data_IF_858930774314
#
_entry.id   IF_858930774314
#
_cell.length_a   1.000
_cell.length_b   1.000
_cell.length_c   1.000
_cell.angle_alpha   90.00
_cell.angle_beta   90.00
_cell.angle_gamma   90.00
#
_symmetry.space_group_name_H-M   'P 1'
#
loop_
_entity.id
_entity.type
_entity.pdbx_description
1 polymer ?
#
# COMPACT_ATOMS: atom_id res chain seq x y z
N UNK A 1 0.66 -7.72 6.79
CA UNK A 1 1.60 -7.21 6.93
C UNK A 1 0.55 -5.98 8.18
N UNK A 2 1.48 -6.07 9.61
CA UNK A 2 0.84 -4.71 10.36
C UNK A 2 1.78 -3.99 11.03
N UNK A 3 1.22 -2.87 10.86
CA UNK A 3 2.34 -1.51 11.21
C UNK A 3 2.00 -0.88 11.64
N UNK A 4 2.02 -0.60 13.20
CA UNK A 4 1.52 -0.10 14.51
C UNK A 4 2.26 0.59 15.26
N UNK A 5 1.69 2.06 15.83
CA UNK A 5 2.71 2.19 16.66
C UNK A 5 2.33 1.39 18.35
N UNK A 6 3.46 1.71 19.12
CA UNK A 6 3.54 0.69 20.71
C UNK A 6 4.01 1.92 21.59
N UNK A 7 3.70 2.81 21.45
CA UNK A 7 4.28 4.25 22.56
C UNK A 7 3.66 5.15 22.28
N UNK A 8 3.73 6.60 23.38
CA UNK A 8 3.31 7.61 23.25
C UNK A 8 1.67 8.18 22.91
N UNK A 9 1.12 7.25 23.47
CA UNK A 9 -0.14 7.43 23.42
C UNK A 9 -0.77 7.51 21.58
N UNK A 10 -0.17 7.20 20.67
CA UNK A 10 -0.28 6.90 19.16
C UNK A 10 -0.75 5.59 19.24
N UNK A 11 -2.13 5.04 18.64
CA UNK A 11 -3.13 3.96 18.96
C UNK A 11 -3.20 3.54 17.09
N UNK A 12 -3.04 4.48 16.39
CA UNK A 12 -3.51 4.05 14.44
C UNK A 12 -2.77 3.58 14.24
N UNK A 13 -2.77 2.43 14.12
CA UNK A 13 -1.72 1.36 13.24
C UNK A 13 -2.29 1.21 11.20
N UNK A 14 -1.61 0.71 10.98
CA UNK A 14 -1.96 0.27 9.62
C UNK A 14 -2.05 -0.85 9.51
N UNK A 15 -2.95 -1.83 8.45
CA UNK A 15 -2.62 -3.31 8.47
C UNK A 15 -3.00 -3.38 6.65
N UNK A 16 -1.99 -4.39 6.33
CA UNK A 16 -3.18 -5.14 5.02
C UNK A 16 -2.22 -6.43 4.99
N UNK A 17 -4.11 -7.21 5.30
CA UNK A 17 -3.63 -9.07 5.38
C UNK A 17 -4.47 -9.48 5.00
N UNK A 18 -4.84 -9.02 3.69
CA UNK A 18 -5.52 -9.65 2.61
C UNK A 18 -4.47 -10.39 1.87
N UNK A 19 -5.29 -11.61 1.07
CA UNK A 19 -4.64 -12.53 0.79
C UNK A 19 -3.92 -11.89 -1.34
N UNK A 20 -3.62 -10.90 -1.12
CA UNK A 20 -3.09 -10.52 -2.41
C UNK A 20 -2.72 -11.05 -3.28
N UNK A 21 -1.60 -12.31 -2.82
CA UNK A 21 -1.06 -13.06 -3.40
C UNK A 21 -1.89 -14.03 -4.57
N UNK A 22 -2.91 -14.66 -4.17
CA UNK A 22 -3.71 -15.49 -4.54
C UNK A 22 -4.79 -14.89 -5.16
N UNK A 23 -5.49 -13.31 -4.96
CA UNK A 23 -5.76 -12.71 -5.78
C UNK A 23 -5.56 -11.72 -7.06
N UNK A 24 -3.97 -12.22 -6.43
CA UNK A 24 -3.45 -11.27 -7.73
C UNK A 24 -3.85 -10.70 -9.64
N UNK A 25 -4.32 -9.84 -10.22
CA UNK A 25 -4.60 -9.96 -11.39
C UNK A 25 -3.54 -10.25 -11.95
N UNK A 26 -3.71 -11.37 -13.14
CA UNK A 26 -2.65 -12.18 -14.15
C UNK A 26 -1.35 -11.31 -14.50
N UNK A 27 -1.78 -10.18 -15.33
CA UNK A 27 -0.94 -9.14 -15.55
C UNK A 27 0.33 -8.50 -14.39
N UNK A 28 -0.12 -8.68 -13.20
CA UNK A 28 0.66 -8.46 -11.99
C UNK A 28 1.31 -9.43 -11.35
N UNK A 29 1.15 -10.58 -11.69
CA UNK A 29 2.18 -11.74 -11.22
C UNK A 29 3.25 -11.79 -11.02
N UNK A 30 4.14 -12.40 -10.00
CA UNK A 30 5.14 -12.54 -9.81
C UNK A 30 5.29 -13.85 -9.08
N UNK A 31 6.87 -14.46 -9.09
CA UNK A 31 6.85 -15.07 -8.48
C UNK A 31 6.44 -14.59 -7.01
N UNK A 32 5.93 -15.22 -5.60
CA UNK A 32 5.58 -15.51 -4.19
C UNK A 32 4.79 -14.13 -4.27
N UNK A 33 4.63 -13.69 -5.11
CA UNK A 33 3.77 -11.93 -5.27
C UNK A 33 3.38 -11.38 -5.87
N UNK A 34 2.43 -9.87 -5.81
CA UNK A 34 1.79 -9.41 -6.38
C UNK A 34 2.26 -8.43 -7.29
N UNK A 35 3.19 -7.94 -8.12
CA UNK A 35 3.49 -6.88 -8.46
C UNK A 35 2.69 -5.38 -8.48
N UNK A 36 3.35 -4.04 -8.25
CA UNK A 36 2.50 -2.87 -8.13
C UNK A 36 2.29 -2.77 -9.98
N UNK A 37 1.42 -2.15 -10.59
CA UNK A 37 0.95 -1.70 -12.00
C UNK A 37 2.63 -1.02 -12.33
N UNK A 38 2.99 0.46 -11.97
CA UNK A 38 4.25 0.77 -12.21
C UNK A 38 5.46 0.20 -12.89
N UNK A 39 5.45 -1.03 -11.85
CA UNK A 39 6.80 -2.32 -12.01
C UNK A 39 6.82 -2.92 -12.93
N UNK A 40 5.46 -3.11 -13.77
CA UNK A 40 5.13 -4.04 -14.70
C UNK A 40 5.05 -3.04 -15.94
N UNK A 41 4.40 -1.92 -16.28
CA UNK A 41 4.00 -1.36 -17.02
C UNK A 41 5.36 -0.18 -17.34
N UNK A 42 5.93 0.49 -16.06
CA UNK A 42 6.54 2.02 -16.45
C UNK A 42 6.47 3.21 -16.86
N UNK A 43 4.54 3.46 -16.89
CA UNK A 43 3.79 4.38 -17.85
C UNK A 43 3.95 5.33 -17.02
N UNK A 44 3.60 6.64 -17.11
CA UNK A 44 3.37 7.72 -16.24
C UNK A 44 1.95 7.92 -15.60
N UNK A 45 0.76 6.87 -16.25
CA UNK A 45 -0.73 6.43 -15.62
C UNK A 45 -0.24 5.78 -14.41
N UNK A 46 1.24 4.90 -14.20
CA UNK A 46 1.19 4.24 -13.21
C UNK A 46 1.86 4.13 -11.82
N UNK A 47 2.80 5.11 -12.49
CA UNK A 47 4.41 5.48 -11.60
C UNK A 47 4.20 6.92 -11.30
N UNK A 48 3.22 7.81 -11.76
CA UNK A 48 2.58 9.17 -11.66
C UNK A 48 3.88 10.43 -11.58
N UNK A 49 4.99 10.30 -12.78
CA UNK A 49 6.37 10.54 -12.83
C UNK A 49 5.65 12.45 -13.70
N UNK A 50 5.19 11.97 -14.40
CA UNK A 50 4.91 13.34 -14.94
C UNK A 50 3.17 13.58 -14.80
N UNK A 51 2.50 14.49 -15.49
CA UNK A 51 1.19 14.77 -15.57
C UNK A 51 0.12 14.26 -14.11
N UNK A 52 -0.63 14.61 -14.46
CA UNK A 52 -1.95 14.21 -13.62
C UNK A 52 -1.95 12.42 -13.19
N UNK A 53 -1.99 11.93 -12.16
CA UNK A 53 -1.76 10.67 -12.01
C UNK A 53 -2.85 10.69 -10.57
N UNK A 54 -3.77 9.77 -10.74
CA UNK A 54 -4.75 8.74 -9.88
C UNK A 54 -5.17 7.32 -10.06
N UNK A 55 -5.99 6.90 -9.25
CA UNK A 55 -6.75 5.53 -8.94
C UNK A 55 -6.82 5.09 -10.48
N UNK A 56 -6.23 4.05 -11.05
CA UNK A 56 -6.83 2.90 -11.91
C UNK A 56 -7.40 1.76 -11.35
N UNK A 57 -7.72 1.02 -12.18
CA UNK A 57 -8.37 -0.24 -11.89
C UNK A 57 -7.08 -1.28 -11.28
N UNK A 58 -6.02 -1.41 -11.63
CA UNK A 58 -5.09 -2.13 -10.97
C UNK A 58 -4.63 -1.60 -9.42
N UNK A 59 -4.72 0.15 -8.93
CA UNK A 59 -4.12 0.24 -7.89
C UNK A 59 -5.59 -0.04 -6.70
N UNK A 60 -6.88 0.19 -7.58
CA UNK A 60 -8.22 0.11 -6.91
C UNK A 60 -7.63 -1.39 -6.32
N UNK A 61 -7.65 -2.24 -7.15
CA UNK A 61 -7.26 -3.84 -6.62
C UNK A 61 -6.81 -3.76 -5.13
N UNK A 62 -5.52 -2.92 -5.01
CA UNK A 62 -4.57 -3.24 -3.98
C UNK A 62 -5.55 -2.56 -2.47
N UNK A 63 -5.96 -1.08 -3.45
CA UNK A 63 -6.60 -0.32 -2.18
C UNK A 63 -7.58 -1.11 -1.54
N UNK A 64 -8.58 -1.41 -2.47
CA UNK A 64 -9.86 -2.64 -2.01
C UNK A 64 -9.60 -3.39 -0.85
N UNK A 65 -8.39 -4.12 -0.90
CA UNK A 65 -8.20 -4.95 -0.08
C UNK A 65 -7.45 -4.34 1.12
N UNK A 66 -6.16 -3.25 1.11
CA UNK A 66 -5.70 -2.86 1.82
C UNK A 66 -6.23 -1.24 1.99
N UNK A 67 -7.34 -0.59 2.28
CA UNK A 67 -7.79 0.56 2.55
C UNK A 67 -6.08 1.62 3.40
N UNK A 68 -5.77 0.96 4.10
CA UNK A 68 -4.47 1.60 4.46
C UNK A 68 -3.18 2.24 4.12
N UNK A 69 -3.16 0.97 2.92
CA UNK A 69 -1.71 1.33 2.00
C UNK A 69 -2.07 2.22 1.06
N UNK A 70 -1.27 2.66 0.85
CA UNK A 70 -0.26 3.42 -0.64
C UNK A 70 -0.76 2.05 -1.80
N UNK A 71 -1.46 2.80 -2.80
CA UNK A 71 -1.53 1.64 -3.93
C UNK A 71 -1.38 2.43 -5.33
N UNK A 72 -0.83 3.36 -5.27
CA UNK A 72 -0.42 4.46 -6.42
C UNK A 72 0.17 5.68 -5.47
N UNK A 73 1.38 6.09 -6.44
CA UNK A 73 2.36 7.27 -6.18
C UNK A 73 1.53 8.13 -5.60
N UNK A 74 0.60 8.55 -5.41
CA UNK A 74 0.00 9.68 -5.00
C UNK A 74 -1.96 9.70 -4.36
N UNK A 75 -1.01 8.74 -3.53
CA UNK A 75 -2.56 8.03 -2.77
C UNK A 75 -2.52 8.58 -1.16
N UNK A 76 -1.89 10.02 -1.28
CA UNK A 76 -1.34 10.16 0.47
C UNK A 76 -2.91 10.57 1.09
N UNK A 77 -3.95 10.58 0.40
CA UNK A 77 -5.25 11.26 1.29
C UNK A 77 -5.52 10.31 2.22
N UNK A 78 -5.67 8.84 1.73
CA UNK A 78 -5.93 8.02 2.49
C UNK A 78 -5.01 6.96 3.33
N UNK A 79 -3.79 7.27 2.95
CA UNK A 79 -2.67 6.51 3.32
C UNK A 79 -1.46 7.16 4.04
N UNK A 80 -1.52 8.65 4.63
CA UNK A 80 -0.62 8.88 5.40
C UNK A 80 -0.83 8.61 7.11
N UNK A 81 -0.05 8.54 7.35
CA UNK A 81 -0.46 8.17 9.51
C UNK A 81 0.31 9.00 10.23
N UNK A 82 0.33 9.63 11.03
CA UNK A 82 0.89 10.25 11.60
C UNK A 82 0.66 9.81 13.20
N UNK A 83 2.30 9.92 14.04
CA UNK A 83 2.19 9.66 15.44
C UNK A 83 2.93 10.97 16.01
N UNK A 84 3.33 11.40 17.13
CA UNK A 84 3.68 12.31 17.79
C UNK A 84 5.48 12.08 17.60
N UNK A 85 6.58 12.76 17.80
CA UNK A 85 7.89 12.46 17.80
C UNK A 85 8.22 11.48 19.00
N UNK A 86 9.22 10.51 18.24
CA UNK A 86 9.80 8.99 19.27
C UNK A 86 9.16 8.20 20.00
N UNK A 87 7.90 7.96 18.90
CA UNK A 87 6.83 6.71 18.79
C UNK A 87 7.77 5.80 18.73
N UNK A 88 7.85 4.44 19.44
CA UNK A 88 8.17 3.18 18.99
C UNK A 88 7.20 2.53 17.99
N UNK A 89 7.53 1.67 16.93
CA UNK A 89 6.39 0.93 16.18
C UNK A 89 7.35 -0.48 16.41
N UNK A 90 5.93 -1.24 16.16
CA UNK A 90 6.31 -2.97 15.65
C UNK A 90 5.59 -2.84 14.11
N UNK A 91 6.33 -3.64 13.31
CA UNK A 91 6.45 -4.32 12.23
C UNK A 91 6.34 -5.92 12.28
N UNK A 92 5.06 -6.37 11.77
CA UNK A 92 4.81 -7.72 12.27
C UNK A 92 4.27 -8.35 10.63
N UNK A 93 5.25 -9.47 10.04
CA UNK A 93 4.99 -10.13 9.48
C UNK A 93 3.55 -11.54 9.08
N UNK A 94 3.05 -11.55 8.91
CA UNK A 94 1.80 -12.53 8.95
C UNK A 94 1.10 -12.12 10.16
N UNK A 95 0.51 -11.09 10.31
CA UNK A 95 -0.21 -10.55 11.74
C UNK A 95 -1.47 -11.28 11.72
#
# INVERSE_FOLDING_TARGET
>A
MDFSPTSNGCTKGIRCTADINGQCPNQLRAQGGCNNPCTVFRTDQYCCNSGSCGPTDLSRFFKNRCPDAYSYPKDDQTSTFTCPGGTNYRVVFCP
#
